data_IF_349960049319
#
_entry.id   IF_349960049319
#
_cell.length_a   1.000
_cell.length_b   1.000
_cell.length_c   1.000
_cell.angle_alpha   90.00
_cell.angle_beta   90.00
_cell.angle_gamma   90.00
#
_symmetry.space_group_name_H-M   'P 1'
#
loop_
_entity.id
_entity.type
_entity.pdbx_description
1 polymer ?
#
# COMPACT_ATOMS: atom_id res chain seq x y z
N UNK A 1 -32.74 1.38 -0.16
CA UNK A 1 -31.84 2.48 0.76
C UNK A 1 -31.55 2.16 2.32
N UNK A 2 -30.65 1.54 2.25
CA UNK A 2 -29.93 0.75 3.47
C UNK A 2 -28.61 1.69 4.22
N UNK A 3 -29.26 1.44 5.53
CA UNK A 3 -28.74 1.93 6.60
C UNK A 3 -27.59 1.68 7.06
N UNK A 4 -26.16 1.90 6.19
CA UNK A 4 -25.17 1.92 7.01
C UNK A 4 -24.47 2.51 8.17
N UNK A 5 -24.67 2.16 9.03
CA UNK A 5 -24.52 2.96 10.57
C UNK A 5 -22.81 3.02 11.15
N UNK A 6 -21.96 2.37 10.03
CA UNK A 6 -20.88 2.55 11.03
C UNK A 6 -19.76 3.00 9.62
N UNK A 7 -18.88 3.70 9.84
CA UNK A 7 -18.20 4.07 8.83
C UNK A 7 -16.84 3.00 7.76
N UNK A 8 -17.02 2.94 6.86
CA UNK A 8 -16.12 2.12 5.86
C UNK A 8 -14.53 2.18 5.89
N UNK A 9 -14.29 3.79 6.58
CA UNK A 9 -13.01 4.48 6.56
C UNK A 9 -12.32 3.94 8.32
N UNK A 10 -13.14 3.01 8.92
CA UNK A 10 -12.71 3.05 10.64
C UNK A 10 -11.99 1.68 10.35
N UNK A 11 -10.79 1.83 11.16
CA UNK A 11 -9.90 -0.11 11.13
C UNK A 11 -10.95 -1.06 12.32
N UNK A 12 -12.28 -0.57 12.95
CA UNK A 12 -12.90 -1.16 13.14
C UNK A 12 -12.86 -2.82 13.30
N UNK A 13 -12.72 -4.11 11.78
CA UNK A 13 -13.23 -4.83 11.71
C UNK A 13 -11.47 -5.38 11.79
N UNK A 14 -10.39 -4.41 11.25
CA UNK A 14 -9.24 -4.69 10.98
C UNK A 14 -8.63 -5.14 12.90
N UNK A 15 -9.25 -4.11 13.81
CA UNK A 15 -9.08 -4.63 15.48
C UNK A 15 -9.80 -5.44 15.50
N UNK A 16 -11.27 -5.86 15.80
CA UNK A 16 -11.94 -7.07 15.54
C UNK A 16 -11.03 -8.90 15.17
N UNK A 17 -11.00 -8.50 14.27
CA UNK A 17 -9.70 -9.54 13.87
C UNK A 17 -8.20 -9.36 13.98
N UNK A 18 -7.62 -8.60 14.58
CA UNK A 18 -6.18 -8.66 15.33
C UNK A 18 -6.89 -8.78 16.97
N UNK A 19 -7.70 -8.58 17.92
CA UNK A 19 -8.48 -9.07 18.39
C UNK A 19 -8.74 -10.57 18.88
N UNK A 20 -9.28 -11.47 17.99
CA UNK A 20 -9.55 -12.78 18.09
C UNK A 20 -8.77 -13.48 17.08
N UNK A 21 -7.71 -13.38 16.09
CA UNK A 21 -7.00 -13.33 15.59
C UNK A 21 -5.98 -14.98 16.50
N UNK A 22 -5.96 -15.89 15.40
CA UNK A 22 -5.67 -17.33 15.96
C UNK A 22 -4.08 -17.80 15.05
N UNK A 23 -3.88 -17.29 13.96
CA UNK A 23 -2.51 -17.16 13.49
C UNK A 23 -1.26 -16.24 13.30
N UNK A 24 -1.77 -15.08 14.05
CA UNK A 24 -1.10 -13.72 13.52
C UNK A 24 -0.68 -13.06 14.98
N UNK A 25 0.22 -13.00 15.50
CA UNK A 25 -0.22 -12.04 16.97
C UNK A 25 0.64 -10.80 17.21
N UNK A 26 0.27 -10.03 17.28
CA UNK A 26 0.98 -8.73 17.71
C UNK A 26 1.42 -8.53 19.19
N UNK A 27 2.95 -8.15 19.55
CA UNK A 27 3.90 -8.01 20.06
C UNK A 27 4.09 -6.49 20.59
N UNK A 28 3.32 -6.46 22.26
CA UNK A 28 3.75 -5.34 22.39
C UNK A 28 5.18 -4.78 22.13
N UNK A 29 5.99 -5.72 23.19
CA UNK A 29 7.29 -5.36 23.40
C UNK A 29 8.46 -4.69 21.98
N UNK A 30 7.70 -5.87 20.82
CA UNK A 30 8.32 -5.68 19.61
C UNK A 30 7.55 -4.30 18.87
N UNK A 31 6.55 -3.75 19.54
CA UNK A 31 6.23 -2.61 19.06
C UNK A 31 6.71 -1.70 19.55
N UNK A 32 6.75 -1.32 21.00
CA UNK A 32 7.67 -0.57 21.34
C UNK A 32 9.30 -0.47 20.97
N UNK A 33 9.35 -1.53 20.22
CA UNK A 33 11.24 -1.65 19.88
C UNK A 33 11.12 -0.88 18.67
N UNK A 34 10.20 -1.03 18.11
CA UNK A 34 10.18 -0.62 16.44
C UNK A 34 10.03 0.71 16.79
N UNK A 35 8.70 1.40 17.74
CA UNK A 35 8.81 2.60 17.74
C UNK A 35 9.81 3.56 17.45
N UNK A 36 11.34 2.81 18.63
CA UNK A 36 12.32 3.23 19.24
C UNK A 36 13.04 3.36 17.76
N UNK A 37 13.02 2.50 17.26
CA UNK A 37 13.89 2.30 15.68
C UNK A 37 13.22 3.92 14.98
N UNK A 38 11.88 3.72 14.77
CA UNK A 38 11.24 5.15 13.94
C UNK A 38 12.21 6.01 14.58
N UNK A 39 12.15 6.32 15.62
CA UNK A 39 12.60 7.75 16.64
C UNK A 39 14.05 7.87 16.45
N UNK A 40 14.46 6.72 16.50
CA UNK A 40 15.98 6.68 15.71
C UNK A 40 16.34 6.86 14.57
N UNK A 41 15.23 6.49 13.25
CA UNK A 41 15.40 7.05 11.85
C UNK A 41 15.13 8.42 11.66
N UNK A 42 14.15 9.40 12.77
CA UNK A 42 13.58 10.75 12.93
C UNK A 42 14.96 11.48 13.22
N UNK A 43 15.51 11.55 14.55
CA UNK A 43 16.60 11.77 14.75
C UNK A 43 18.00 12.17 13.78
N UNK A 44 18.52 10.80 13.48
CA UNK A 44 19.13 10.63 12.42
C UNK A 44 19.22 11.58 11.29
N UNK A 45 17.88 11.20 10.89
CA UNK A 45 17.55 12.69 9.34
C UNK A 45 17.61 14.18 10.37
N UNK A 46 17.17 14.49 11.71
CA UNK A 46 17.26 15.44 11.96
C UNK A 46 19.16 16.00 11.72
N UNK A 47 19.72 15.07 12.51
CA UNK A 47 20.63 15.08 12.59
C UNK A 47 21.91 15.62 11.07
N UNK A 48 20.96 15.16 10.01
CA UNK A 48 21.76 15.12 8.90
C UNK A 48 21.02 16.65 7.25
N UNK A 49 19.62 16.85 8.02
CA UNK A 49 19.25 18.11 7.54
C UNK A 49 18.24 17.29 6.58
N UNK A 50 17.91 16.05 6.67
CA UNK A 50 16.93 15.80 5.86
C UNK A 50 15.28 14.88 6.57
N UNK A 51 15.07 15.90 7.48
CA UNK A 51 13.87 15.35 8.60
C UNK A 51 12.69 16.44 7.70
N UNK A 52 12.99 17.27 7.20
CA UNK A 52 11.66 17.58 6.52
C UNK A 52 11.42 17.05 4.86
N UNK A 53 12.83 16.18 4.05
CA UNK A 53 12.22 15.14 3.30
C UNK A 53 11.83 13.92 3.47
N UNK A 54 12.02 13.09 4.63
CA UNK A 54 11.36 12.16 5.10
C UNK A 54 9.94 12.44 6.00
N UNK A 55 10.11 13.97 6.55
CA UNK A 55 8.67 13.68 7.54
C UNK A 55 7.33 14.45 6.50
N UNK A 56 7.82 15.08 5.52
CA UNK A 56 6.65 15.43 4.96
C UNK A 56 6.52 14.93 3.45
N UNK A 57 6.86 14.21 2.75
CA UNK A 57 7.31 13.37 1.67
C UNK A 57 7.09 12.22 2.05
N UNK A 58 6.22 11.48 1.10
CA UNK A 58 6.61 9.77 1.27
C UNK A 58 8.10 9.76 0.10
N UNK A 59 9.18 8.81 1.19
CA UNK A 59 10.25 8.13 0.26
C UNK A 59 10.13 7.46 -1.11
N UNK A 60 8.54 6.78 -1.16
CA UNK A 60 8.44 6.20 -2.68
C UNK A 60 7.87 6.85 -3.38
N UNK A 61 7.92 8.11 -3.54
CA UNK A 61 7.59 9.59 -4.18
C UNK A 61 9.11 10.10 -4.61
N UNK A 62 9.96 9.89 -4.19
CA UNK A 62 10.90 10.45 -4.59
C UNK A 62 11.97 9.90 -5.66
N UNK A 63 11.65 8.99 -6.22
CA UNK A 63 12.21 8.48 -7.65
C UNK A 63 12.15 8.85 -8.79
N UNK A 64 11.10 10.31 -8.71
CA UNK A 64 10.86 11.18 -10.07
C UNK A 64 9.78 9.61 -11.33
N UNK A 65 9.42 8.78 -10.28
CA UNK A 65 8.71 8.12 -11.23
C UNK A 65 6.75 8.38 -11.31
N UNK A 66 6.61 9.57 -10.24
CA UNK A 66 5.05 10.07 -9.57
C UNK A 66 5.50 10.98 -11.23
N UNK A 67 3.96 11.46 -11.49
CA UNK A 67 3.61 12.40 -12.11
C UNK A 67 4.55 13.92 -11.32
N UNK A 68 4.56 14.99 -12.02
CA UNK A 68 4.47 15.98 -11.08
C UNK A 68 2.97 16.64 -10.88
N UNK A 69 3.50 17.45 -9.78
CA UNK A 69 2.29 18.22 -9.11
C UNK A 69 1.36 19.01 -9.77
N UNK A 70 1.60 19.33 -11.23
CA UNK A 70 1.34 20.37 -12.05
C UNK A 70 0.62 19.64 -12.76
N UNK A 71 1.02 18.28 -13.13
CA UNK A 71 0.41 17.05 -14.57
C UNK A 71 -1.12 16.65 -14.71
N UNK A 72 -1.72 17.39 -15.88
CA UNK A 72 -3.02 17.45 -15.40
C UNK A 72 -3.35 15.47 -15.60
N UNK A 73 -2.70 14.45 -15.62
CA UNK A 73 -2.50 13.45 -15.75
C UNK A 73 -2.58 12.40 -14.98
N UNK A 74 -2.34 13.38 -13.30
CA UNK A 74 -1.95 12.81 -11.70
C UNK A 74 -2.71 12.24 -11.34
N UNK A 75 -3.97 12.28 -11.50
CA UNK A 75 -5.27 11.28 -11.03
C UNK A 75 -5.61 10.46 -11.72
N UNK A 76 -5.34 10.10 -12.77
CA UNK A 76 -5.38 9.15 -13.86
C UNK A 76 -4.32 8.77 -13.92
N UNK A 77 -2.74 9.05 -13.62
CA UNK A 77 -1.70 7.95 -13.51
C UNK A 77 -1.83 7.16 -12.58
N UNK A 78 -2.05 7.71 -11.28
CA UNK A 78 -2.37 7.43 -9.38
C UNK A 78 -3.30 5.78 -9.32
N UNK A 79 -4.21 6.43 -9.91
CA UNK A 79 -5.08 5.42 -10.44
C UNK A 79 -5.03 4.14 -10.97
N UNK A 80 -4.16 4.35 -12.26
CA UNK A 80 -4.10 3.48 -13.02
C UNK A 80 -2.85 2.11 -12.04
N UNK A 81 -1.60 2.86 -11.37
CA UNK A 81 -0.85 2.92 -10.62
C UNK A 81 -1.33 1.86 -9.19
N UNK A 82 -2.37 2.55 -8.82
CA UNK A 82 -2.84 1.58 -7.40
C UNK A 82 -3.48 0.73 -8.10
N UNK A 83 -4.38 0.72 -9.09
CA UNK A 83 -5.13 -0.76 -9.72
C UNK A 83 -4.24 -1.74 -9.80
N UNK A 84 -3.19 -1.67 -10.34
CA UNK A 84 -2.02 -2.59 -10.77
C UNK A 84 -0.74 -3.20 -9.54
N UNK A 85 -1.31 -2.37 -8.75
CA UNK A 85 -0.66 -2.40 -7.36
C UNK A 85 -1.20 -3.36 -6.61
N UNK A 86 -0.55 -4.77 -7.06
CA UNK A 86 -0.98 -6.05 -6.29
C UNK A 86 -0.25 -7.61 -6.58
N UNK A 87 0.26 -8.19 -5.78
CA UNK A 87 0.72 -9.97 -5.87
C UNK A 87 1.95 -9.47 -6.87
N UNK A 88 3.02 -8.36 -6.76
CA UNK A 88 3.85 -7.81 -7.29
C UNK A 88 5.31 -8.74 -6.91
N UNK A 89 5.15 -9.33 -5.80
CA UNK A 89 6.21 -10.43 -5.79
C UNK A 89 6.37 -11.55 -6.13
N UNK A 90 7.29 -12.17 -6.54
CA UNK A 90 7.20 -13.76 -7.02
C UNK A 90 7.55 -14.80 -5.58
N UNK A 91 7.47 -16.28 -5.35
CA UNK A 91 7.62 -17.08 -4.33
C UNK A 91 9.59 -17.22 -4.88
N UNK A 92 9.91 -17.58 -3.45
CA UNK A 92 11.85 -17.24 -3.23
C UNK A 92 12.44 -17.91 -3.97
N UNK A 93 11.78 -18.92 -5.04
CA UNK A 93 12.11 -20.18 -5.61
C UNK A 93 11.79 -19.68 -7.03
N UNK A 94 11.63 -18.42 -7.37
CA UNK A 94 11.58 -17.85 -8.49
C UNK A 94 11.75 -16.53 -8.74
N UNK A 95 12.71 -16.23 -9.96
CA UNK A 95 13.26 -15.08 -9.83
C UNK A 95 12.29 -13.45 -10.23
N UNK A 96 12.76 -13.10 -9.31
CA UNK A 96 11.77 -11.91 -8.88
C UNK A 96 11.80 -11.11 -10.34
N UNK A 97 10.05 -9.97 -10.69
CA UNK A 97 9.86 -9.30 -11.63
C UNK A 97 11.13 -7.83 -11.44
N UNK A 98 11.89 -7.95 -12.33
CA UNK A 98 12.87 -6.47 -12.69
C UNK A 98 12.58 -5.50 -13.84
N UNK A 99 12.46 -4.35 -12.78
CA UNK A 99 12.85 -3.17 -14.17
C UNK A 99 13.58 -2.27 -13.84
N UNK A 100 14.63 -1.78 -14.33
CA UNK A 100 15.41 -1.12 -14.03
C UNK A 100 16.54 -1.20 -12.77
N UNK A 101 16.38 -2.54 -12.14
CA UNK A 101 17.20 -3.42 -11.32
C UNK A 101 16.47 -3.14 -10.06
N UNK A 102 15.13 -2.51 -10.38
CA UNK A 102 13.78 -2.35 -8.80
C UNK A 102 13.05 -3.77 -8.96
N UNK A 103 12.59 -4.01 -7.86
CA UNK A 103 11.68 -4.76 -7.80
C UNK A 103 9.99 -4.51 -7.21
N UNK A 104 9.16 -5.16 -6.97
CA UNK A 104 7.97 -5.34 -6.36
C UNK A 104 6.94 -3.62 -7.06
N UNK A 105 6.61 -2.37 -5.92
CA UNK A 105 6.00 -0.96 -6.63
C UNK A 105 7.32 -0.33 -7.19
N UNK A 106 8.29 -0.32 -6.47
CA UNK A 106 9.25 0.79 -7.35
C UNK A 106 9.44 0.17 -9.57
N UNK A 107 9.15 -1.54 -9.18
CA UNK A 107 9.62 -1.98 -10.68
C UNK A 107 8.29 -1.62 -11.63
N UNK A 108 6.73 -1.31 -10.77
CA UNK A 108 5.62 -1.04 -11.17
C UNK A 108 5.95 0.24 -11.56
N UNK A 109 6.50 1.44 -10.63
CA UNK A 109 6.39 2.79 -10.79
C UNK A 109 7.03 2.89 -12.19
N UNK A 110 8.89 2.18 -12.41
CA UNK A 110 9.80 2.23 -13.44
C UNK A 110 8.57 1.88 -14.33
N UNK A 111 8.02 0.71 -14.44
CA UNK A 111 7.68 0.06 -15.59
C UNK A 111 6.52 1.67 -16.84
N UNK A 112 5.70 1.76 -15.65
CA UNK A 112 4.72 2.85 -16.20
C UNK A 112 5.50 4.23 -16.61
N UNK A 113 6.14 4.75 -15.43
CA UNK A 113 7.27 5.49 -16.34
C UNK A 113 7.97 5.76 -17.54
N UNK A 114 8.67 4.46 -17.50
CA UNK A 114 8.98 4.39 -19.05
C UNK A 114 7.70 4.28 -19.81
N UNK A 115 6.81 3.74 -20.04
CA UNK A 115 5.68 3.36 -20.90
C UNK A 115 5.07 4.75 -21.16
N UNK A 116 5.22 5.55 -20.49
CA UNK A 116 4.16 6.85 -20.30
C UNK A 116 4.93 8.04 -20.76
N UNK A 117 5.98 8.24 -20.44
CA UNK A 117 6.99 9.30 -20.85
C UNK A 117 7.80 9.01 -21.84
N UNK A 118 8.68 7.89 -21.76
CA UNK A 118 9.55 7.78 -22.91
C UNK A 118 8.99 6.66 -23.70
N UNK A 119 8.79 5.98 -23.29
CA UNK A 119 7.46 5.59 -25.13
C UNK A 119 6.33 5.98 -25.81
N UNK A 120 6.18 6.74 -25.03
CA UNK A 120 4.92 7.77 -25.42
C UNK A 120 3.28 6.97 -25.16
N UNK A 121 3.18 6.31 -24.76
CA UNK A 121 2.17 4.92 -24.46
C UNK A 121 1.40 5.92 -23.41
N UNK A 122 0.06 5.88 -24.11
CA UNK A 122 -1.05 6.56 -22.74
C UNK A 122 -1.53 6.01 -21.92
N UNK A 123 -0.54 5.07 -20.95
CA UNK A 123 -1.46 4.34 -20.16
C UNK A 123 -1.99 4.61 -18.82
N UNK A 124 -2.28 6.09 -18.80
CA UNK A 124 -3.17 6.50 -17.87
C UNK A 124 -4.44 6.78 -18.34
N UNK A 125 -4.93 6.68 -20.06
CA UNK A 125 -5.88 7.15 -20.39
C UNK A 125 -6.78 5.63 -20.46
N UNK A 126 -7.70 5.88 -20.39
CA UNK A 126 -9.13 4.81 -20.32
C UNK A 126 -9.52 4.76 -21.62
N UNK A 127 -9.52 4.99 -22.84
CA UNK A 127 -9.89 5.07 -23.99
C UNK A 127 -8.51 4.13 -24.75
N UNK A 128 -6.81 4.25 -24.42
CA UNK A 128 -6.01 3.46 -24.27
C UNK A 128 -6.27 1.92 -24.22
N UNK A 129 -6.17 2.24 -22.42
CA UNK A 129 -5.75 0.77 -21.42
C UNK A 129 -7.00 -0.34 -21.48
N UNK A 130 -8.21 0.25 -22.56
CA UNK A 130 -9.35 0.02 -22.84
C UNK A 130 -9.02 -1.40 -24.02
N UNK A 131 -7.97 -0.81 -24.48
CA UNK A 131 -8.21 -1.67 -26.07
C UNK A 131 -6.87 -2.22 -26.26
N UNK A 132 -6.05 -1.93 -25.16
CA UNK A 132 -4.34 -2.67 -25.26
C UNK A 132 -4.83 -4.12 -25.72
N UNK A 133 -3.79 -5.25 -26.28
CA UNK A 133 -3.62 -6.47 -25.95
C UNK A 133 -2.63 -6.98 -25.22
N UNK A 134 -3.12 -8.25 -24.87
CA UNK A 134 -1.91 -9.05 -24.01
C UNK A 134 -0.01 -8.76 -24.87
N UNK A 135 0.05 -8.30 -26.12
CA UNK A 135 1.32 -7.90 -26.57
C UNK A 135 1.23 -6.66 -26.05
N UNK A 136 0.94 -6.07 -25.78
CA UNK A 136 0.80 -4.44 -25.45
C UNK A 136 1.37 -4.56 -24.06
N UNK A 137 0.72 -5.66 -23.38
CA UNK A 137 1.27 -5.79 -22.04
C UNK A 137 2.27 -6.01 -21.83
N UNK A 138 2.42 -7.24 -22.19
CA UNK A 138 3.92 -7.90 -22.52
C UNK A 138 5.01 -6.58 -23.05
N UNK A 139 4.88 -5.90 -23.52
CA UNK A 139 5.95 -4.90 -24.12
C UNK A 139 5.71 -3.83 -23.27
N UNK A 140 5.00 -2.74 -22.10
CA UNK A 140 4.53 -2.05 -21.42
C UNK A 140 5.70 -2.65 -19.77
N UNK A 141 5.17 -3.84 -19.48
CA UNK A 141 5.54 -4.35 -18.34
C UNK A 141 6.72 -5.34 -18.45
N UNK A 142 7.61 -5.07 -19.51
CA UNK A 142 8.40 -6.25 -19.98
C UNK A 142 9.84 -6.15 -18.51
N UNK A 143 10.49 -6.91 -18.07
CA UNK A 143 11.23 -6.64 -17.17
C UNK A 143 12.66 -6.62 -18.15
N UNK A 144 14.00 -6.88 -16.67
CA UNK A 144 15.02 -6.20 -17.17
C UNK A 144 15.61 -7.40 -18.40
N UNK A 145 15.11 -8.52 -17.95
CA UNK A 145 15.53 -9.84 -18.98
C UNK A 145 14.01 -10.63 -19.39
N UNK A 146 13.04 -9.71 -20.32
CA UNK A 146 12.09 -10.15 -20.94
C UNK A 146 11.29 -11.12 -19.96
N UNK A 147 11.63 -11.17 -18.78
CA UNK A 147 10.58 -11.77 -18.04
C UNK A 147 9.03 -10.53 -18.10
N UNK A 148 7.99 -10.94 -17.48
CA UNK A 148 6.64 -9.72 -17.79
C UNK A 148 6.35 -9.84 -16.16
N UNK A 149 5.42 -8.29 -15.88
CA UNK A 149 4.90 -8.84 -14.79
C UNK A 149 4.15 -9.62 -14.21
N UNK A 150 4.46 -10.17 -13.16
CA UNK A 150 3.13 -11.04 -12.28
C UNK A 150 1.54 -11.21 -12.09
N UNK A 151 1.02 -11.93 -13.14
CA UNK A 151 -0.68 -11.66 -12.87
C UNK A 151 -0.86 -10.70 -14.19
N UNK A 152 -0.18 -11.10 -15.26
CA UNK A 152 -0.65 -9.83 -16.33
C UNK A 152 -1.84 -10.42 -17.07
N UNK A 153 -2.45 -11.31 -17.13
CA UNK A 153 -3.92 -11.98 -17.68
C UNK A 153 -5.11 -10.95 -16.66
N UNK A 154 -4.92 -10.79 -15.51
CA UNK A 154 -6.04 -10.22 -14.19
C UNK A 154 -5.58 -8.78 -14.53
N UNK A 155 -4.28 -8.16 -14.69
CA UNK A 155 -4.28 -7.26 -14.62
C UNK A 155 -4.69 -6.37 -16.15
N UNK A 156 -4.36 -7.13 -16.94
CA UNK A 156 -5.22 -6.78 -18.66
C UNK A 156 -6.49 -6.85 -18.11
N UNK A 157 -7.35 -7.65 -17.26
CA UNK A 157 -8.52 -8.07 -17.68
C UNK A 157 -9.47 -6.58 -16.80
N UNK A 158 -8.49 -6.60 -16.02
CA UNK A 158 -9.13 -4.85 -14.55
C UNK A 158 -8.88 -3.93 -15.47
N UNK A 159 -7.82 -3.69 -16.40
CA UNK A 159 -7.45 -2.23 -17.00
C UNK A 159 -8.72 -2.04 -17.99
N UNK A 160 -9.14 -3.38 -18.79
CA UNK A 160 -10.34 -3.49 -19.40
C UNK A 160 -11.53 -2.89 -18.92
N UNK A 161 -11.55 -3.53 -17.52
CA UNK A 161 -13.05 -3.51 -16.96
C UNK A 161 -12.77 -1.82 -16.22
N UNK A 162 -12.35 -1.48 -15.78
CA UNK A 162 -12.17 -0.14 -15.19
C UNK A 162 -12.40 1.23 -15.93
N UNK A 163 -11.59 0.73 -17.65
CA UNK A 163 -11.50 1.10 -18.43
C UNK A 163 -12.63 1.79 -19.10
N UNK A 164 -13.89 0.67 -19.61
CA UNK A 164 -15.07 0.27 -19.77
C UNK A 164 -16.10 1.37 -19.02
N UNK A 165 -15.78 1.25 -17.20
CA UNK A 165 -16.42 1.82 -16.74
C UNK A 165 -16.32 3.65 -16.69
N UNK A 166 -14.77 3.95 -16.85
CA UNK A 166 -15.16 5.54 -16.98
C UNK A 166 -15.23 6.04 -18.59
N UNK A 167 -14.74 5.62 -18.82
CA UNK A 167 -15.60 5.81 -20.52
C UNK A 167 -17.17 5.80 -20.56
N UNK A 168 -18.06 5.03 -20.03
CA UNK A 168 -19.33 5.16 -19.77
C UNK A 168 -19.37 5.95 -18.78
N UNK A 169 -19.44 6.29 -17.72
CA UNK A 169 -19.76 7.09 -17.06
C UNK A 169 -18.98 8.54 -16.51
N UNK A 170 -17.76 8.83 -16.74
CA UNK A 170 -17.07 9.52 -16.32
C UNK A 170 -15.98 10.47 -16.99
N UNK A 171 -16.86 10.68 -18.44
CA UNK A 171 -16.29 11.05 -19.23
C UNK A 171 -14.63 10.59 -19.80
N UNK A 172 -14.26 9.33 -19.69
CA UNK A 172 -12.92 8.75 -19.75
C UNK A 172 -11.74 9.05 -18.42
N UNK A 173 -11.90 9.84 -17.15
CA UNK A 173 -11.01 10.03 -16.61
C UNK A 173 -11.95 9.81 -15.35
N UNK A 174 -10.79 9.07 -14.33
CA UNK A 174 -10.72 8.92 -12.90
C UNK A 174 -10.76 10.46 -12.20
N UNK A 175 -9.97 11.29 -12.48
CA UNK A 175 -10.26 12.59 -12.40
C UNK A 175 -11.14 13.33 -12.04
N UNK A 176 -12.60 13.04 -12.68
CA UNK A 176 -14.04 13.12 -12.59
C UNK A 176 -14.38 12.49 -11.51
N UNK A 177 -14.15 11.56 -11.03
CA UNK A 177 -14.46 10.97 -9.71
C UNK A 177 -14.20 12.11 -8.63
N UNK A 178 -13.16 12.14 -8.49
CA UNK A 178 -12.58 13.08 -7.86
C UNK A 178 -13.72 14.02 -7.13
N UNK A 179 -13.67 15.06 -8.28
CA UNK A 179 -14.46 16.34 -8.57
C UNK A 179 -15.50 15.43 -8.00
N UNK A 180 -16.43 15.20 -8.35
CA UNK A 180 -18.07 14.41 -8.86
C UNK A 180 -18.26 14.29 -6.94
N UNK A 181 -16.97 13.55 -6.57
CA UNK A 181 -17.07 13.10 -4.83
C UNK A 181 -16.69 14.74 -4.07
N UNK A 182 -16.59 15.65 -4.54
CA UNK A 182 -16.82 16.88 -4.22
C UNK A 182 -15.10 17.15 -3.12
N UNK A 183 -13.86 15.91 -3.59
CA UNK A 183 -12.76 15.80 -2.67
C UNK A 183 -13.65 15.25 -1.57
N UNK A 184 -14.23 14.58 -1.17
CA UNK A 184 -14.70 13.55 -0.11
C UNK A 184 -13.84 12.33 0.03
N UNK A 185 -13.03 12.08 1.20
CA UNK A 185 -12.75 10.90 1.83
C UNK A 185 -13.90 9.97 1.28
N UNK A 186 -15.16 9.87 2.22
CA UNK A 186 -15.93 8.94 2.28
C UNK A 186 -17.18 9.10 1.01
N UNK A 187 -17.23 9.82 0.44
CA UNK A 187 -17.67 9.61 -0.92
C UNK A 187 -16.57 9.21 -2.32
N UNK A 188 -15.42 9.37 -2.26
CA UNK A 188 -14.76 8.53 -3.08
C UNK A 188 -14.17 6.97 -2.19
N UNK A 189 -14.28 6.86 -1.00
CA UNK A 189 -14.62 5.01 -0.98
C UNK A 189 -15.39 4.50 -1.00
N UNK A 190 -16.82 5.20 -1.21
CA UNK A 190 -17.74 4.77 -1.28
C UNK A 190 -18.16 4.21 -3.03
N UNK A 191 -17.76 5.50 -3.53
CA UNK A 191 -17.46 5.41 -5.36
C UNK A 191 -16.65 4.18 -5.93
N UNK A 192 -15.26 4.33 -4.78
CA UNK A 192 -14.60 3.02 -5.58
C UNK A 192 -14.74 1.64 -4.98
N UNK A 193 -15.51 1.13 -4.19
CA UNK A 193 -15.98 0.20 -3.84
C UNK A 193 -17.48 0.26 -4.50
N UNK A 194 -18.27 0.79 -4.93
CA UNK A 194 -19.73 0.37 -5.97
C UNK A 194 -18.98 0.15 -7.37
N UNK A 195 -18.38 1.05 -7.63
CA UNK A 195 -17.84 0.80 -9.15
C UNK A 195 -17.16 -0.10 -10.09
N UNK A 196 -16.13 -0.16 -8.71
CA UNK A 196 -14.51 -0.96 -9.66
C UNK A 196 -14.55 -2.33 -8.37
N UNK A 197 -14.69 -3.27 -9.23
CA UNK A 197 -14.45 -4.35 -8.36
C UNK A 197 -13.35 -4.94 -7.94
N UNK A 198 -12.31 -4.17 -7.69
CA UNK A 198 -10.93 -4.54 -7.86
C UNK A 198 -10.61 -3.81 -6.44
N UNK A 199 -11.48 -3.03 -6.03
CA UNK A 199 -11.76 -1.93 -4.67
C UNK A 199 -12.35 -3.14 -3.81
N UNK A 200 -13.51 -3.79 -4.05
CA UNK A 200 -14.06 -4.47 -3.33
C UNK A 200 -13.58 -5.67 -2.60
N UNK A 201 -12.73 -5.26 -1.44
CA UNK A 201 -11.76 -6.02 -0.61
C UNK A 201 -12.95 -6.26 0.72
N UNK A 202 -13.55 -7.58 0.33
CA UNK A 202 -14.23 -8.01 1.07
C UNK A 202 -14.05 -9.59 1.47
N UNK A 203 -14.18 -10.09 3.02
CA UNK A 203 -14.15 -10.94 3.01
C UNK A 203 -15.05 -11.90 4.10
N UNK A 204 -15.01 -13.29 4.59
CA UNK A 204 -15.70 -13.87 5.85
C UNK A 204 -14.45 -14.57 6.94
N UNK A 205 -14.93 -14.07 7.73
CA UNK A 205 -14.17 -13.76 9.16
C UNK A 205 -15.29 -14.62 10.68
N UNK A 206 -14.36 -15.40 11.05
CA UNK A 206 -15.51 -16.05 12.27
C UNK A 206 -16.92 -15.81 12.04
N UNK A 207 -17.33 -16.44 10.51
CA UNK A 207 -19.30 -16.06 10.35
C UNK A 207 -19.24 -14.66 10.04
N UNK A 208 -18.56 -13.97 10.16
CA UNK A 208 -19.23 -12.27 9.89
C UNK A 208 -18.78 -11.86 8.73
N UNK A 209 -19.15 -11.20 7.69
CA UNK A 209 -18.54 -10.03 6.49
C UNK A 209 -17.71 -9.29 7.25
N UNK A 210 -16.57 -8.90 6.58
CA UNK A 210 -15.72 -7.90 6.61
C UNK A 210 -14.82 -7.14 5.76
N UNK A 211 -15.00 -6.06 5.85
CA UNK A 211 -14.01 -5.16 4.71
C UNK A 211 -13.16 -4.23 4.92
N UNK A 212 -11.94 -4.84 4.51
CA UNK A 212 -10.34 -4.29 4.45
C UNK A 212 -10.35 -3.12 3.90
N UNK A 213 -10.52 -2.83 2.48
CA UNK A 213 -10.82 -1.94 1.16
C UNK A 213 -9.42 -1.04 1.30
N UNK A 214 -8.36 -2.27 1.78
CA UNK A 214 -6.79 -1.60 1.64
C UNK A 214 -6.68 -0.83 0.39
N UNK A 215 -6.13 -1.98 -0.69
CA UNK A 215 -6.55 -1.04 -2.09
C UNK A 215 -6.50 0.34 -2.31
N UNK A 216 -8.13 0.64 -2.19
CA UNK A 216 -9.18 1.83 -1.34
C UNK A 216 -8.64 2.98 -0.54
N UNK A 217 -8.10 2.61 0.11
CA UNK A 217 -7.22 2.96 1.38
C UNK A 217 -6.01 4.01 1.00
N UNK A 218 -4.93 3.10 0.32
CA UNK A 218 -3.59 3.15 -0.18
C UNK A 218 -3.89 3.94 -1.10
N UNK A 219 -4.71 4.21 -2.37
CA UNK A 219 -5.25 4.89 -3.30
C UNK A 219 -5.50 6.45 -2.69
N UNK A 220 -6.56 6.65 -1.48
CA UNK A 220 -7.21 7.68 -1.38
C UNK A 220 -6.34 8.73 -0.41
N UNK A 221 -5.16 7.82 0.37
CA UNK A 221 -3.90 7.68 0.64
C UNK A 221 -2.69 9.05 -0.29
N UNK A 222 -2.42 7.71 -1.40
CA UNK A 222 -1.96 8.77 -2.49
C UNK A 222 -1.73 9.25 -3.09
N UNK A 223 -3.80 10.24 -3.19
CA UNK A 223 -4.11 11.30 -4.07
C UNK A 223 -4.44 12.18 -3.21
N UNK A 224 -4.42 11.93 -1.89
CA UNK A 224 -4.33 13.34 -0.81
C UNK A 224 -2.69 13.73 -0.78
N UNK A 225 -1.44 13.25 -1.34
CA UNK A 225 -0.53 14.16 -1.83
C UNK A 225 -0.76 15.19 -2.53
N UNK A 226 -1.64 15.10 -3.92
CA UNK A 226 -1.59 15.41 -4.72
C UNK A 226 -2.95 16.77 -4.95
N UNK A 227 -4.28 16.16 -4.33
CA UNK A 227 -5.19 16.87 -4.44
C UNK A 227 -5.63 16.86 -2.71
N UNK A 228 -6.63 18.37 -2.99
CA UNK A 228 -6.98 18.73 -1.39
C UNK A 228 -8.14 17.49 -0.92
N UNK A 229 -7.87 16.17 -1.10
CA UNK A 229 -8.74 15.70 -0.39
C UNK A 229 -9.02 15.77 1.38
N UNK A 230 -10.30 15.87 1.61
CA UNK A 230 -10.82 16.59 2.69
C UNK A 230 -10.55 15.09 3.94
N UNK A 231 -9.90 15.04 4.25
CA UNK A 231 -9.17 14.14 5.07
C UNK A 231 -9.46 14.22 6.59
N UNK A 232 -10.67 14.88 7.09
CA UNK A 232 -10.99 15.12 8.06
C UNK A 232 -11.16 13.86 9.67
N UNK A 233 -11.03 12.52 8.89
CA UNK A 233 -10.31 11.39 9.74
C UNK A 233 -8.61 10.99 9.55
N UNK A 234 -7.84 11.91 9.05
CA UNK A 234 -6.78 11.16 8.55
C UNK A 234 -5.74 10.71 9.80
N UNK A 235 -6.20 10.80 11.21
CA UNK A 235 -5.72 10.54 12.23
C UNK A 235 -5.79 9.00 12.43
N UNK A 236 -7.24 8.35 11.89
CA UNK A 236 -7.77 7.10 12.11
C UNK A 236 -7.26 6.20 11.08
N UNK A 237 -6.84 6.84 9.62
CA UNK A 237 -6.84 5.59 8.58
C UNK A 237 -5.33 5.44 8.91
N UNK A 238 -4.88 3.70 9.26
CA UNK A 238 -3.61 3.40 9.16
C UNK A 238 -2.85 3.79 7.56
N UNK A 239 -2.57 4.59 7.60
CA UNK A 239 -1.58 4.99 6.28
C UNK A 239 -0.77 3.81 5.57
N UNK A 240 -0.41 3.29 6.17
CA UNK A 240 1.05 2.11 5.68
C UNK A 240 0.69 1.91 4.25
N UNK A 241 1.33 2.04 3.16
CA UNK A 241 1.83 0.86 2.13
C UNK A 241 1.91 -0.35 2.64
N UNK A 242 0.93 -1.28 3.02
CA UNK A 242 1.26 -2.01 3.48
C UNK A 242 1.18 -3.37 2.07
N UNK A 243 2.32 -3.71 1.54
CA UNK A 243 2.51 -4.38 0.44
C UNK A 243 2.89 -6.08 1.36
N UNK A 244 3.05 -7.21 0.88
CA UNK A 244 3.12 -8.28 1.03
C UNK A 244 4.36 -8.62 1.94
N UNK A 245 5.40 -6.98 1.86
CA UNK A 245 7.04 -7.44 2.36
C UNK A 245 6.88 -6.33 3.72
N UNK A 246 6.13 -5.66 3.72
CA UNK A 246 5.71 -4.36 4.95
C UNK A 246 5.75 -5.74 6.46
N UNK A 247 4.82 -6.86 5.89
CA UNK A 247 4.86 -7.52 7.31
C UNK A 247 5.74 -8.02 7.95
N UNK A 248 7.34 -7.94 7.16
CA UNK A 248 8.69 -8.22 6.98
C UNK A 248 9.06 -7.87 8.29
N UNK A 249 9.00 -6.62 8.13
CA UNK A 249 9.88 -5.28 9.08
C UNK A 249 9.38 -5.69 10.26
N UNK A 250 8.03 -5.53 10.59
CA UNK A 250 6.86 -6.33 11.57
C UNK A 250 7.26 -7.40 12.08
N UNK A 251 7.79 -8.20 11.94
CA UNK A 251 8.11 -10.09 12.15
C UNK A 251 9.55 -9.49 12.36
N UNK A 252 10.49 -8.78 11.91
CA UNK A 252 11.48 -8.81 12.26
C UNK A 252 12.26 -8.15 13.68
N UNK A 253 11.03 -7.30 13.63
CA UNK A 253 11.46 -6.50 14.82
C UNK A 253 10.43 -7.14 15.92
N UNK A 254 10.22 -7.89 15.48
CA UNK A 254 8.99 -9.19 16.65
C UNK A 254 7.40 -8.04 17.10
N UNK A 255 7.38 -7.04 16.49
CA UNK A 255 6.56 -6.25 16.79
C UNK A 255 5.00 -7.32 15.70
N UNK A 256 5.17 -8.47 15.00
CA UNK A 256 4.33 -9.09 14.44
C UNK A 256 4.75 -10.83 14.70
N UNK A 257 4.29 -11.95 15.79
CA UNK A 257 4.74 -13.27 15.16
C UNK A 257 3.62 -14.15 14.81
N UNK A 258 4.13 -15.33 14.54
CA UNK A 258 2.85 -16.40 13.65
C UNK A 258 2.73 -17.27 14.90
N UNK A 259 2.05 -18.11 14.47
CA UNK A 259 1.75 -19.55 15.12
C UNK A 259 2.67 -20.28 14.51
N UNK A 260 2.39 -21.60 14.83
CA UNK A 260 3.84 -22.56 14.25
C UNK A 260 3.32 -23.08 12.96
N UNK A 261 2.00 -23.47 13.11
CA UNK A 261 1.43 -24.04 11.80
C UNK A 261 1.46 -22.81 10.40
N UNK A 262 1.23 -21.68 11.07
CA UNK A 262 1.35 -20.57 10.33
C UNK A 262 2.72 -19.96 9.70
N UNK A 263 3.75 -20.49 10.64
CA UNK A 263 5.47 -20.45 10.47
C UNK A 263 5.61 -21.63 9.31
N UNK A 264 5.55 -22.53 9.77
CA UNK A 264 5.75 -23.46 8.77
C UNK A 264 5.50 -23.49 7.11
N UNK A 265 4.09 -22.86 6.96
CA UNK A 265 3.72 -22.60 6.00
C UNK A 265 4.15 -21.92 4.93
N UNK A 266 4.68 -20.55 5.95
CA UNK A 266 5.25 -19.77 5.17
C UNK A 266 6.95 -20.37 4.61
N UNK A 267 7.48 -21.25 5.91
CA UNK A 267 8.69 -21.58 5.11
C UNK A 267 8.69 -22.12 4.06
N UNK A 268 7.80 -23.46 4.25
CA UNK A 268 7.94 -24.96 3.20
C UNK A 268 7.33 -23.60 1.27
N UNK A 269 6.88 -22.07 1.55
CA UNK A 269 6.71 -21.47 0.11
C UNK A 269 5.73 -22.07 -0.93
N UNK A 270 5.22 -22.81 -0.73
CA UNK A 270 4.96 -23.91 -1.74
C UNK A 270 3.59 -23.70 -2.14
N UNK A 271 2.36 -23.14 -1.66
CA UNK A 271 1.36 -22.97 -1.62
C UNK A 271 1.26 -21.08 -1.03
N UNK A 272 0.48 -20.77 -2.04
CA UNK A 272 0.36 -19.20 -1.71
C UNK A 272 -1.25 -19.33 -0.52
N UNK A 273 -1.17 -18.31 0.06
CA UNK A 273 -2.48 -17.96 0.84
C UNK A 273 -3.57 -17.55 0.55
N UNK A 274 -4.41 -18.26 0.20
CA UNK A 274 -5.83 -17.79 -0.79
C UNK A 274 -6.21 -16.54 0.03
N UNK A 275 -6.50 -15.56 -0.95
CA UNK A 275 -7.34 -14.16 -0.79
C UNK A 275 -8.44 -14.51 -0.06
N UNK A 276 -9.17 -14.06 1.41
CA UNK A 276 -10.23 -13.62 2.36
C UNK A 276 -10.25 -15.06 2.99
N UNK A 277 -9.01 -16.38 2.98
CA UNK A 277 -8.89 -16.88 4.22
C UNK A 277 -8.78 -16.21 5.50
N UNK A 278 -8.75 -17.07 6.52
CA UNK A 278 -8.93 -16.64 7.94
C UNK A 278 -6.93 -16.05 8.14
N UNK A 279 -5.93 -16.77 7.31
CA UNK A 279 -4.68 -16.44 7.37
C UNK A 279 -4.14 -15.26 6.76
N UNK A 280 -5.19 -14.95 5.71
CA UNK A 280 -5.14 -13.90 4.91
C UNK A 280 -5.36 -12.35 5.46
N UNK A 281 -6.36 -12.27 5.93
CA UNK A 281 -7.51 -11.51 6.88
C UNK A 281 -6.74 -11.16 7.99
N UNK A 282 -6.12 -12.63 8.94
CA UNK A 282 -4.58 -12.13 9.84
C UNK A 282 -3.87 -11.60 10.42
N UNK A 283 -3.06 -11.87 8.57
CA UNK A 283 -2.04 -11.23 8.84
C UNK A 283 -2.02 -10.02 8.33
N UNK A 284 -3.31 -9.50 7.44
CA UNK A 284 -3.69 -7.97 6.97
C UNK A 284 -3.62 -7.26 8.47
N UNK A 285 -4.90 -7.55 8.75
CA UNK A 285 -5.45 -6.72 9.71
C UNK A 285 -4.17 -6.79 10.97
N UNK A 286 -3.75 -7.78 11.55
CA UNK A 286 -3.12 -7.38 12.67
C UNK A 286 -1.89 -6.41 12.04
N UNK A 287 -1.10 -6.36 11.06
CA UNK A 287 -0.26 -5.82 9.97
C UNK A 287 -0.87 -4.37 9.82
N UNK A 288 -2.03 -4.16 9.97
CA UNK A 288 -2.46 -2.69 9.88
C UNK A 288 -2.51 -2.22 11.82
N UNK A 289 -3.12 -2.68 12.28
CA UNK A 289 -3.34 -2.59 13.79
C UNK A 289 -1.66 -2.65 14.60
N UNK A 290 -1.10 -3.61 14.30
CA UNK A 290 0.53 -3.12 14.50
C UNK A 290 1.12 -1.69 14.08
N UNK A 291 0.85 -1.85 13.05
CA UNK A 291 1.78 -0.08 12.65
C UNK A 291 0.68 1.19 13.02
N UNK A 292 -0.68 1.25 13.40
CA UNK A 292 -1.04 2.06 14.24
C UNK A 292 -0.63 2.19 15.81
N UNK A 293 -0.73 0.86 16.74
CA UNK A 293 -0.12 0.96 17.80
C UNK A 293 1.56 1.12 17.53
N UNK A 294 2.71 1.09 16.43
CA UNK A 294 3.50 1.45 16.14
C UNK A 294 3.85 3.00 16.48
N UNK A 295 2.76 3.67 15.80
CA UNK A 295 2.71 5.23 15.77
C UNK A 295 2.13 5.73 16.79
N UNK A 296 1.24 5.20 17.46
CA UNK A 296 0.83 5.76 18.99
C UNK A 296 1.97 5.52 20.10
N UNK A 297 3.23 4.72 19.71
CA UNK A 297 3.85 4.56 20.53
C UNK A 297 5.00 5.62 20.26
N UNK A 298 4.82 6.07 18.86
CA UNK A 298 5.87 7.20 18.30
C UNK A 298 5.21 8.33 18.63
N UNK A 299 3.71 8.74 18.53
CA UNK A 299 3.41 9.78 19.09
C UNK A 299 3.77 10.27 20.60
N UNK A 300 3.79 9.47 21.89
CA UNK A 300 4.27 9.06 22.93
C UNK A 300 5.68 9.58 23.50
N UNK A 301 6.50 8.99 22.45
CA UNK A 301 7.85 9.40 22.50
C UNK A 301 8.65 10.49 21.91
N UNK A 302 7.93 10.69 20.81
CA UNK A 302 8.05 12.05 20.36
C UNK A 302 7.78 13.50 21.52
N UNK A 303 6.58 13.30 21.68
CA UNK A 303 6.56 14.58 22.92
C UNK A 303 7.54 14.66 23.71
N UNK A 304 7.85 13.64 24.64
CA UNK A 304 9.38 13.86 25.42
C UNK A 304 10.47 14.12 24.40
N UNK A 305 10.79 13.68 23.24
CA UNK A 305 11.80 13.97 22.64
C UNK A 305 12.10 15.48 22.03
N UNK A 306 10.82 16.36 21.95
CA UNK A 306 10.70 17.46 21.25
C UNK A 306 9.90 18.44 21.90
N UNK A 307 10.37 18.11 23.72
CA UNK A 307 10.95 19.38 24.13
C UNK A 307 12.17 19.46 24.31
N UNK A 308 13.23 18.87 23.66
CA UNK A 308 14.99 19.05 24.18
C UNK A 308 15.29 19.52 22.51
N UNK A 309 14.50 19.22 21.49
CA UNK A 309 15.63 19.41 20.14
C UNK A 309 14.41 20.87 19.60
N UNK A 310 15.17 21.85 18.95
CA UNK A 310 14.69 22.79 18.16
C UNK A 310 13.71 22.52 17.09
N UNK A 311 12.46 23.21 16.71
CA UNK A 311 11.98 22.76 15.21
C UNK A 311 11.04 21.33 15.42
N UNK A 312 11.27 20.37 16.29
CA UNK A 312 11.25 19.20 16.08
C UNK A 312 9.73 19.02 16.00
N UNK A 313 8.85 19.64 17.13
CA UNK A 313 7.28 19.91 17.39
C UNK A 313 6.56 20.03 15.28
N UNK A 314 7.63 21.31 14.64
CA UNK A 314 6.94 21.33 13.46
C UNK A 314 6.09 19.98 12.59
N UNK A 315 6.88 19.08 12.62
CA UNK A 315 6.91 17.70 11.85
C UNK A 315 5.94 16.22 12.89
N UNK A 316 5.14 16.91 14.04
CA UNK A 316 3.99 16.13 15.00
C UNK A 316 3.24 15.98 13.69
N UNK A 317 2.40 16.45 13.07
CA UNK A 317 1.73 16.44 11.99
C UNK A 317 1.57 15.25 10.98
N UNK A 318 3.34 14.45 11.14
CA UNK A 318 3.65 13.90 9.87
C UNK A 318 4.53 12.50 10.35
N UNK A 319 3.86 12.05 11.55
CA UNK A 319 4.22 10.89 12.16
C UNK A 319 4.17 9.55 11.90
N UNK A 320 2.72 9.63 11.59
CA UNK A 320 2.38 8.47 10.21
C UNK A 320 2.93 8.45 8.87
N UNK A 321 3.66 9.67 8.21
CA UNK A 321 4.64 9.49 7.30
C UNK A 321 5.95 9.43 7.79
N UNK A 322 6.45 9.19 8.63
CA UNK A 322 7.68 8.52 9.07
C UNK A 322 7.27 7.51 9.54
N UNK A 323 6.82 6.65 10.25
CA UNK A 323 6.08 5.14 10.58
C UNK A 323 6.59 4.57 8.98
N UNK A 324 5.86 5.17 8.28
CA UNK A 324 5.26 4.44 6.67
C UNK A 324 6.61 4.89 5.81
N UNK A 325 7.43 6.05 6.31
CA UNK A 325 9.01 6.22 5.66
C UNK A 325 9.96 4.87 6.19
N UNK A 326 9.62 4.76 7.81
CA UNK A 326 10.55 4.12 8.02
C UNK A 326 10.53 2.30 7.66
N UNK A 327 9.27 1.82 7.62
CA UNK A 327 9.37 0.79 7.31
C UNK A 327 9.63 0.56 5.66
N UNK A 328 9.23 1.23 4.74
CA UNK A 328 9.24 1.72 3.74
C UNK A 328 11.17 1.49 3.06
N UNK A 329 11.53 2.24 3.95
CA UNK A 329 13.31 2.25 4.08
C UNK A 329 13.35 1.18 4.17
N UNK A 330 13.43 0.63 5.74
CA UNK A 330 14.00 -0.39 6.26
C UNK A 330 13.83 -1.79 5.41
N UNK A 331 12.75 -1.74 4.84
CA UNK A 331 12.50 -2.82 3.99
C UNK A 331 13.69 -2.76 2.48
N UNK A 332 14.27 -1.91 2.25
CA UNK A 332 15.16 -1.60 0.96
C UNK A 332 16.48 -1.67 1.08
N UNK A 333 17.06 -1.05 2.19
CA UNK A 333 18.27 -1.13 2.96
C UNK A 333 18.69 -2.59 3.16
N UNK A 334 18.39 -3.00 4.27
CA UNK A 334 17.85 -4.71 4.62
C UNK A 334 17.42 -5.75 3.93
N UNK A 335 17.12 -4.99 2.18
CA UNK A 335 16.22 -6.03 1.40
C UNK A 335 16.86 -7.38 1.73
N UNK A 336 18.21 -7.99 1.53
CA UNK A 336 18.44 -9.01 1.56
C UNK A 336 18.50 -9.92 3.10
N UNK A 337 18.87 -9.03 3.70
CA UNK A 337 18.28 -9.75 5.38
C UNK A 337 17.21 -10.09 5.76
N UNK A 338 16.61 -9.58 5.33
CA UNK A 338 14.67 -9.61 5.28
C UNK A 338 14.44 -10.79 4.48
N UNK A 339 14.67 -11.08 3.25
CA UNK A 339 14.18 -11.97 2.30
C UNK A 339 15.09 -13.60 3.21
N UNK A 340 15.97 -13.04 3.79
CA UNK A 340 17.16 -14.44 4.17
C UNK A 340 16.39 -14.83 5.59
N UNK A 341 16.30 -13.93 6.20
CA UNK A 341 15.73 -14.36 8.13
C UNK A 341 14.18 -14.18 7.78
N UNK A 342 13.29 -13.58 7.06
CA UNK A 342 11.89 -13.34 7.52
C UNK A 342 11.13 -14.02 6.62
N UNK A 343 10.26 -15.02 7.07
CA UNK A 343 9.24 -15.45 5.37
C UNK A 343 8.65 -15.13 4.68
N UNK A 344 8.82 -15.17 3.19
CA UNK A 344 7.72 -14.31 2.49
C UNK A 344 6.47 -14.53 2.28
N UNK A 345 5.83 -13.47 2.92
CA UNK A 345 4.21 -14.18 2.53
C UNK A 345 3.88 -14.28 1.19
N UNK A 346 3.53 -15.30 0.78
CA UNK A 346 3.03 -15.50 -0.49
C UNK A 346 1.70 -15.68 -0.45
N UNK A 347 0.73 -14.43 -0.81
CA UNK A 347 -0.29 -13.87 -0.76
C UNK A 347 -0.71 -13.77 -2.48
N UNK A 348 -1.96 -14.25 -2.84
CA UNK A 348 -2.40 -14.01 -4.04
C UNK A 348 -3.44 -13.21 -4.10
N UNK A 349 -3.95 -11.92 -4.36
CA UNK A 349 -4.83 -11.19 -4.25
C UNK A 349 -4.69 -10.11 -5.05
N UNK A 350 -5.91 -9.81 -6.35
CA UNK A 350 -6.54 -8.39 -6.43
C UNK A 350 -6.91 -7.35 -5.79
N UNK A 351 -6.53 -7.43 -4.41
CA UNK A 351 -7.44 -6.40 -4.00
C UNK A 351 -6.36 -5.50 -2.45
N UNK A 352 -5.43 -6.27 -2.47
CA UNK A 352 -4.15 -5.74 -2.16
C UNK A 352 -2.55 -6.04 -2.47
#
# INVERSE_FOLDING_TARGET
MGTFTELPMLCVEEEIIAKTSRNVFIDYDGVKNLAREVIRFMLWNYNHDMLSKVGNNYLRHLLRFYPDNDDYRCADWLFVLNTLNFSLFLPKSVKQWTVNGFTGYWALCSAMRRAIIDEGKPLWNPDYYMNISVSDMEQIFRGDDGSCIPFMTDRLRILHDIGKILVNKYNGRFAYCIVMCNYNVMLLMLLLTSEFQCYRDEGIYNRKKVCLLTKAKILINELSCFFPINMTLRSKVSTLFIDYRAPQVLVHFKALRYSEALKKRFEKNNQPISQGSPEDLELRSCSIVTIRMVREEVEKMFESVAEDIPNLKAISHSISILVDNFVFHYRHEWNKELMDNVPLHNIITVHY
#
